data_IF_956407576586
#
_entry.id   IF_956407576586
#
_cell.length_a   1.000
_cell.length_b   1.000
_cell.length_c   1.000
_cell.angle_alpha   90.00
_cell.angle_beta   90.00
_cell.angle_gamma   90.00
#
_symmetry.space_group_name_H-M   'P 1'
#
loop_
_entity.id
_entity.type
_entity.pdbx_description
1 polymer ?
#
# COMPACT_ATOMS: atom_id res chain seq x y z
N UNK A 1 15.84 -6.86 47.18
CA UNK A 1 15.73 -6.33 46.13
C UNK A 1 13.99 -5.78 45.93
N UNK A 2 13.10 -4.49 45.97
CA UNK A 2 12.11 -4.29 45.98
C UNK A 2 11.42 -5.00 44.52
N UNK A 3 10.69 -5.75 44.03
CA UNK A 3 9.74 -6.23 43.16
C UNK A 3 8.50 -5.05 42.95
N UNK A 4 8.38 -4.00 43.59
CA UNK A 4 7.35 -3.11 43.60
C UNK A 4 6.71 -2.99 42.27
N UNK A 5 7.48 -2.91 41.10
CA UNK A 5 7.00 -2.27 39.82
C UNK A 5 6.86 -3.67 38.71
N UNK A 6 7.55 -5.20 39.51
CA UNK A 6 7.32 -6.34 38.66
C UNK A 6 5.97 -6.32 38.06
N UNK A 7 6.19 -6.59 36.41
CA UNK A 7 4.60 -7.31 35.51
C UNK A 7 3.54 -5.98 35.53
N UNK A 8 4.19 -4.76 36.01
CA UNK A 8 3.27 -3.54 35.18
C UNK A 8 3.53 -2.77 34.07
N UNK A 9 2.35 -2.61 33.31
CA UNK A 9 2.81 -1.35 32.02
C UNK A 9 3.47 -0.43 32.17
N UNK A 10 4.16 0.08 31.77
CA UNK A 10 5.31 1.63 31.85
C UNK A 10 5.03 2.51 30.38
N UNK A 11 4.64 3.38 30.79
CA UNK A 11 4.58 4.21 29.29
C UNK A 11 5.99 4.48 28.84
N UNK A 12 6.28 4.08 27.72
CA UNK A 12 7.54 4.45 26.87
C UNK A 12 7.62 5.47 26.01
N UNK A 13 7.99 6.02 25.65
CA UNK A 13 8.40 7.46 24.00
C UNK A 13 8.47 6.38 23.32
N UNK A 14 7.38 6.26 22.01
CA UNK A 14 7.20 5.77 21.03
C UNK A 14 9.07 5.40 20.06
N UNK A 15 9.63 6.69 20.41
CA UNK A 15 11.11 6.66 19.61
C UNK A 15 12.12 5.54 20.02
N UNK A 16 11.53 5.32 21.66
CA UNK A 16 12.53 4.53 22.57
C UNK A 16 12.50 3.04 21.53
N UNK A 17 13.76 2.61 21.02
CA UNK A 17 14.17 1.83 20.89
C UNK A 17 14.26 0.57 21.61
N UNK A 18 13.55 -0.62 21.20
CA UNK A 18 13.57 -1.77 22.28
C UNK A 18 14.12 -2.63 22.06
N UNK A 19 14.79 -3.96 22.37
CA UNK A 19 15.52 -5.20 22.35
C UNK A 19 14.79 -5.84 21.46
N UNK A 20 14.82 -6.96 20.65
CA UNK A 20 14.41 -8.02 20.10
C UNK A 20 13.03 -7.08 19.63
N UNK A 21 12.58 -5.96 19.22
CA UNK A 21 11.41 -5.37 18.51
C UNK A 21 12.25 -4.83 17.11
N UNK A 22 11.95 -5.61 15.84
CA UNK A 22 12.13 -4.68 14.61
C UNK A 22 11.69 -3.31 14.14
N UNK A 23 12.00 -2.06 14.63
CA UNK A 23 11.81 -1.45 13.80
C UNK A 23 11.66 -1.08 12.22
N UNK A 24 10.95 -1.57 11.35
CA UNK A 24 10.55 -1.06 10.13
C UNK A 24 10.70 0.39 9.83
N UNK A 25 10.97 1.06 8.15
CA UNK A 25 10.78 2.71 8.08
C UNK A 25 9.01 2.12 7.80
N UNK A 26 8.08 2.98 8.50
CA UNK A 26 6.82 2.99 7.69
C UNK A 26 6.92 3.27 6.11
N UNK A 27 6.17 2.22 5.51
CA UNK A 27 6.53 1.93 4.12
C UNK A 27 4.58 2.34 3.78
N UNK A 28 4.58 3.75 3.56
CA UNK A 28 3.58 4.32 3.01
C UNK A 28 3.01 3.49 2.44
N UNK A 29 2.01 2.84 2.34
CA UNK A 29 1.07 2.04 1.48
C UNK A 29 -0.23 3.18 1.01
N UNK A 30 -0.13 3.53 -0.15
CA UNK A 30 -1.30 4.35 -0.39
C UNK A 30 -2.09 3.39 -1.24
N UNK A 31 -3.35 3.27 -1.16
CA UNK A 31 -4.61 2.70 -1.67
C UNK A 31 -5.23 3.51 -2.44
N UNK A 32 -5.41 3.38 -3.91
CA UNK A 32 -6.66 4.18 -4.49
C UNK A 32 -7.62 4.33 -4.89
N UNK A 33 -8.81 3.90 -5.11
CA UNK A 33 -10.10 3.03 -5.86
C UNK A 33 -9.79 4.38 -7.05
N UNK A 34 -9.90 3.14 -8.19
CA UNK A 34 -10.28 3.82 -9.09
C UNK A 34 -11.13 3.18 -10.05
N UNK A 35 -12.80 3.94 -11.00
CA UNK A 35 -13.60 3.62 -11.78
C UNK A 35 -13.02 3.88 -13.25
N UNK A 36 -12.85 2.82 -13.30
CA UNK A 36 -12.17 2.98 -15.15
C UNK A 36 -13.72 2.85 -16.24
N UNK A 37 -13.97 3.65 -16.55
CA UNK A 37 -15.41 3.39 -17.92
C UNK A 37 -14.79 3.27 -19.54
N UNK A 38 -14.81 2.46 -19.72
CA UNK A 38 -14.94 2.71 -21.78
C UNK A 38 -16.43 3.09 -22.26
N UNK A 39 -15.72 3.76 -23.39
CA UNK A 39 -17.02 4.26 -24.39
C UNK A 39 -16.60 3.07 -25.23
N UNK A 40 -17.53 2.02 -25.23
CA UNK A 40 -17.38 1.13 -26.65
C UNK A 40 -17.16 -0.55 -25.61
N UNK A 41 -17.01 -1.62 -26.40
CA UNK A 41 -16.70 -3.07 -25.87
C UNK A 41 -15.28 -2.96 -25.36
N UNK A 42 -14.94 -2.93 -23.78
CA UNK A 42 -13.78 -2.79 -23.32
C UNK A 42 -13.80 -3.95 -22.75
N UNK A 43 -12.95 -5.48 -22.68
CA UNK A 43 -12.47 -6.66 -22.25
C UNK A 43 -11.76 -5.98 -20.71
N UNK A 44 -12.21 -5.26 -19.96
CA UNK A 44 -11.50 -4.29 -18.82
C UNK A 44 -10.85 -5.83 -18.09
N UNK A 45 -11.20 -7.28 -18.45
CA UNK A 45 -10.19 -8.21 -17.85
C UNK A 45 -9.53 -8.55 -18.54
N UNK A 46 -9.03 -8.01 -20.29
CA UNK A 46 -7.83 -8.35 -20.52
C UNK A 46 -6.53 -7.78 -19.93
N UNK A 47 -5.81 -8.67 -19.53
CA UNK A 47 -4.43 -8.65 -19.24
C UNK A 47 -3.40 -7.59 -20.11
N UNK A 48 -3.31 -7.89 -21.07
CA UNK A 48 -3.24 -6.35 -21.72
C UNK A 48 -3.42 -4.77 -21.53
N UNK A 49 -5.12 -4.98 -21.37
CA UNK A 49 -5.89 -3.22 -21.26
C UNK A 49 -5.19 -3.21 -20.17
N UNK A 50 -5.38 -3.96 -19.03
CA UNK A 50 -4.84 -3.73 -17.77
C UNK A 50 -3.44 -3.50 -17.23
N UNK A 51 -2.21 -3.88 -18.17
CA UNK A 51 -1.13 -3.44 -18.30
C UNK A 51 -1.35 -2.34 -18.93
N UNK A 52 -1.84 -1.51 -19.74
CA UNK A 52 -1.60 -0.51 -20.35
C UNK A 52 -2.09 0.52 -19.81
N UNK A 53 -3.09 -0.01 -18.71
CA UNK A 53 -3.81 1.16 -18.28
C UNK A 53 -3.13 1.13 -16.76
N UNK A 54 -2.69 0.44 -16.58
CA UNK A 54 -1.48 0.88 -14.87
C UNK A 54 -0.35 1.29 -15.55
N UNK A 55 0.61 1.25 -16.65
CA UNK A 55 1.32 1.93 -17.40
C UNK A 55 1.11 3.43 -17.32
N UNK A 56 0.29 3.91 -17.92
CA UNK A 56 -0.58 5.25 -18.01
C UNK A 56 -0.49 6.06 -16.92
N UNK A 57 -1.14 5.05 -15.57
CA UNK A 57 -1.46 5.36 -14.42
C UNK A 57 -0.25 6.00 -13.45
N UNK A 58 0.67 4.56 -13.58
CA UNK A 58 2.01 5.37 -12.99
C UNK A 58 2.97 6.29 -13.92
N UNK A 59 2.81 6.70 -14.88
CA UNK A 59 3.84 7.52 -15.89
C UNK A 59 3.03 8.73 -15.49
N UNK A 60 2.18 9.00 -15.15
CA UNK A 60 1.02 9.93 -14.58
C UNK A 60 1.39 10.45 -13.36
N UNK A 61 1.91 9.13 -12.13
CA UNK A 61 2.01 9.42 -10.76
C UNK A 61 3.04 9.69 -10.54
N UNK A 62 4.30 9.63 -11.53
CA UNK A 62 5.76 9.82 -11.44
C UNK A 62 6.06 11.64 -11.66
N UNK A 63 4.62 11.60 -12.49
CA UNK A 63 4.74 13.23 -13.16
C UNK A 63 4.57 13.85 -11.91
N UNK A 64 3.40 13.94 -11.37
CA UNK A 64 3.07 14.44 -9.99
C UNK A 64 3.43 14.48 -8.95
N UNK A 65 4.65 13.53 -8.68
CA UNK A 65 5.64 13.61 -7.79
C UNK A 65 5.62 12.18 -6.50
N UNK A 66 5.45 10.90 -7.49
CA UNK A 66 5.84 9.68 -7.19
C UNK A 66 7.16 9.46 -6.69
N UNK A 67 7.85 9.38 -6.06
CA UNK A 67 9.44 8.34 -6.16
C UNK A 67 9.09 7.44 -7.28
N UNK A 68 10.20 7.63 -7.71
CA UNK A 68 10.96 6.04 -9.28
C UNK A 68 11.06 4.79 -8.68
N UNK A 69 10.99 4.61 -7.24
CA UNK A 69 11.48 3.40 -6.55
C UNK A 69 9.96 2.68 -6.08
N UNK A 70 8.60 3.66 -6.41
CA UNK A 70 7.33 3.12 -6.03
C UNK A 70 7.24 1.74 -6.64
N UNK A 71 6.73 0.94 -5.92
CA UNK A 71 6.39 0.13 -6.90
C UNK A 71 4.43 0.18 -7.10
N UNK A 72 4.21 -0.01 -7.76
CA UNK A 72 2.50 0.23 -8.50
C UNK A 72 1.79 -1.26 -8.93
N UNK A 73 0.80 -2.10 -8.12
CA UNK A 73 0.31 -2.82 -8.50
C UNK A 73 -1.27 -3.01 -8.15
N UNK A 74 -1.71 -3.65 -9.31
CA UNK A 74 -3.47 -3.78 -8.97
C UNK A 74 -3.26 -4.83 -8.09
N UNK A 75 -4.54 -4.77 -7.48
CA UNK A 75 -4.89 -5.47 -5.63
C UNK A 75 -6.20 -6.28 -6.30
N UNK A 76 -6.11 -7.10 -6.33
CA UNK A 76 -6.92 -8.34 -6.50
C UNK A 76 -8.10 -8.69 -5.37
N UNK A 77 -9.23 -8.16 -5.67
CA UNK A 77 -9.96 -8.59 -3.80
C UNK A 77 -10.07 -9.94 -4.31
N UNK A 78 -10.55 -10.68 -2.96
CA UNK A 78 -11.15 -11.66 -2.69
C UNK A 78 -12.27 -12.04 -3.35
N UNK A 79 -12.19 -12.60 -4.16
CA UNK A 79 -13.69 -13.44 -4.62
C UNK A 79 -14.38 -12.51 -5.78
N UNK A 80 -14.74 -11.90 -5.56
CA UNK A 80 -15.50 -10.95 -7.26
C UNK A 80 -14.65 -10.18 -7.95
N UNK A 81 -14.93 -10.29 -9.31
CA UNK A 81 -14.15 -9.05 -10.42
C UNK A 81 -13.87 -8.30 -9.94
N UNK A 82 -12.34 -7.63 -9.22
CA UNK A 82 -12.24 -6.20 -8.71
C UNK A 82 -12.03 -5.31 -10.49
N UNK A 83 -12.50 -4.25 -10.60
CA UNK A 83 -13.05 -3.41 -10.78
C UNK A 83 -13.20 -2.70 -9.56
N UNK A 84 -12.51 -1.70 -8.58
CA UNK A 84 -12.58 -1.00 -7.37
C UNK A 84 -11.28 -0.46 -7.66
#
# INVERSE_FOLDING_TARGET
MSRSNSGRWSQYSCDVKQPFICYGDDKRKQIVRLKVTCKGKCALNDPSLQTAILNEISEKLKSMGLKSDSKISWRKGHGRKVFL
#
